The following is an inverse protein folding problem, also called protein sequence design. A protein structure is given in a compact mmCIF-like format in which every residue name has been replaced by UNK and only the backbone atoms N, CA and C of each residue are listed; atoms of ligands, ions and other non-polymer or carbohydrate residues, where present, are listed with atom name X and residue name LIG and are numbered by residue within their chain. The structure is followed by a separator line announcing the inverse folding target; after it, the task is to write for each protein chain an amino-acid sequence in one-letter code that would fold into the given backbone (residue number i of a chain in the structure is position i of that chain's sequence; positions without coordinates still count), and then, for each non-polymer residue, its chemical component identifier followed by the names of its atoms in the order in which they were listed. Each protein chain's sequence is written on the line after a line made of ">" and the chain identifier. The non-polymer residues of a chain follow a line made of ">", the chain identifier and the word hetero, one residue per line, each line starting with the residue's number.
data_IF_269110958914
#
_entry.id   IF_269110958914
#
_cell.length_a   1.000
_cell.length_b   1.000
_cell.length_c   1.000
_cell.angle_alpha   90.00
_cell.angle_beta   90.00
_cell.angle_gamma   90.00
#
_symmetry.space_group_name_H-M   'P 1'
#
loop_
_entity.id
_entity.type
_entity.pdbx_description
1 polymer ?
#
# COMPACT_ATOMS: atom_id res chain seq x y z
N UNK A 1 -6.08 10.60 -12.75
CA UNK A 1 -6.29 12.05 -11.61
C UNK A 1 -7.86 12.75 -11.00
N UNK A 2 -8.37 12.53 -12.03
CA UNK A 2 -9.61 13.44 -12.03
C UNK A 2 -10.35 12.93 -11.22
N UNK A 3 -11.00 11.96 -10.66
CA UNK A 3 -11.52 11.28 -9.41
C UNK A 3 -10.70 11.47 -7.73
N UNK A 4 -9.21 11.67 -7.88
CA UNK A 4 -8.97 11.98 -6.46
C UNK A 4 -8.93 13.65 -6.39
N UNK A 5 -8.94 14.64 -7.46
CA UNK A 5 -8.76 15.88 -7.35
C UNK A 5 -10.09 16.68 -7.10
N UNK A 6 -11.29 16.03 -7.44
CA UNK A 6 -12.55 16.22 -7.42
C UNK A 6 -13.29 15.77 -5.53
N UNK A 7 -13.17 14.51 -5.48
CA UNK A 7 -13.14 13.95 -4.28
C UNK A 7 -12.34 14.31 -3.17
N UNK A 8 -10.88 14.76 -3.40
CA UNK A 8 -9.71 14.76 -2.58
C UNK A 8 -9.56 16.09 -1.82
N UNK A 9 -10.18 17.10 -2.98
CA UNK A 9 -9.78 18.68 -2.42
C UNK A 9 -11.50 19.30 -2.28
N UNK A 10 -11.23 20.68 -1.70
CA UNK A 10 -12.34 21.39 -0.89
C UNK A 10 -12.12 22.23 -1.56
N UNK A 11 -13.30 23.35 -1.56
CA UNK A 11 -12.85 25.00 -1.90
C UNK A 11 -12.92 26.03 -0.26
N UNK A 12 -11.99 26.38 -0.50
CA UNK A 12 -11.13 27.37 0.66
C UNK A 12 -11.31 28.62 -0.50
N UNK A 13 -11.09 29.77 0.98
CA UNK A 13 -11.12 31.18 0.85
C UNK A 13 -9.76 31.63 -0.27
N UNK A 14 -9.26 30.44 -0.29
CA UNK A 14 -7.78 30.83 -0.82
C UNK A 14 -7.67 29.70 -2.66
N UNK A 15 -8.76 29.33 -2.39
CA UNK A 15 -8.68 28.12 -3.94
C UNK A 15 -9.17 26.75 -2.98
N UNK A 16 -8.62 25.92 -3.91
CA UNK A 16 -8.77 24.38 -3.93
C UNK A 16 -7.52 24.22 -3.05
N UNK A 17 -7.86 23.35 -1.49
CA UNK A 17 -7.44 22.87 -0.94
C UNK A 17 -7.53 21.16 -0.77
N UNK A 18 -6.23 20.26 -0.58
CA UNK A 18 -6.36 18.90 -0.36
C UNK A 18 -7.06 19.10 1.25
N UNK A 19 -8.30 18.01 0.88
CA UNK A 19 -8.90 17.64 2.38
C UNK A 19 -7.76 16.86 2.73
N UNK A 20 -7.74 17.29 4.69
CA UNK A 20 -6.53 16.19 5.47
C UNK A 20 -6.83 16.85 6.85
N UNK A 21 -6.49 16.32 7.49
CA UNK A 21 -6.54 16.47 8.87
C UNK A 21 -4.98 16.85 9.23
N UNK A 22 -5.27 18.27 9.49
CA UNK A 22 -3.46 18.80 10.23
C UNK A 22 -2.68 17.99 11.28
N UNK A 23 -3.59 17.07 12.36
CA UNK A 23 -2.78 16.23 13.34
C UNK A 23 -2.52 14.48 12.69
N UNK A 24 -2.37 14.53 11.04
CA UNK A 24 -1.99 13.32 10.63
C UNK A 24 -0.59 13.63 9.96
N UNK A 25 -0.09 15.28 10.69
CA UNK A 25 1.38 15.37 10.52
C UNK A 25 1.95 15.03 12.05
N UNK A 26 1.47 14.76 12.91
CA UNK A 26 2.22 14.56 13.99
C UNK A 26 2.71 13.03 13.78
N UNK A 27 4.07 13.04 14.20
CA UNK A 27 4.81 12.25 14.21
C UNK A 27 4.06 10.78 15.55
N UNK A 28 4.36 9.63 15.40
CA UNK A 28 4.16 8.87 16.09
C UNK A 28 4.89 8.82 17.91
N UNK A 29 4.49 9.62 19.21
CA UNK A 29 5.16 9.58 20.09
C UNK A 29 6.36 8.50 20.30
N UNK A 30 5.48 7.19 19.90
CA UNK A 30 6.52 6.28 19.78
C UNK A 30 6.91 5.88 18.52
N UNK A 31 8.75 5.40 18.81
CA UNK A 31 9.02 4.17 17.48
C UNK A 31 8.43 3.04 17.57
N UNK A 32 8.29 2.82 16.13
CA UNK A 32 7.79 1.18 16.26
C UNK A 32 8.80 0.26 15.31
N UNK A 33 9.32 -0.62 16.24
CA UNK A 33 10.43 -0.59 15.64
C UNK A 33 10.28 -2.28 15.03
N UNK A 34 11.23 -2.85 14.02
CA UNK A 34 11.01 -3.91 13.23
C UNK A 34 10.57 -5.76 13.90
N UNK A 35 10.96 -5.46 15.21
CA UNK A 35 10.84 -6.94 15.72
C UNK A 35 9.58 -6.86 16.21
N UNK A 36 8.80 -6.12 16.68
CA UNK A 36 7.45 -5.80 17.07
C UNK A 36 6.68 -5.54 16.11
N UNK A 37 7.27 -5.17 14.75
CA UNK A 37 6.43 -5.52 13.36
C UNK A 37 6.45 -6.91 12.86
N UNK A 38 7.70 -7.57 12.93
CA UNK A 38 8.05 -9.26 12.51
C UNK A 38 7.28 -10.25 13.64
N UNK A 39 7.02 -9.93 14.50
CA UNK A 39 6.02 -10.53 15.82
C UNK A 39 4.67 -10.48 15.47
N UNK A 40 3.87 -9.75 15.15
CA UNK A 40 3.00 -9.44 14.86
C UNK A 40 2.27 -9.50 13.49
N UNK A 41 3.07 -9.27 12.12
CA UNK A 41 3.01 -10.07 10.98
C UNK A 41 3.06 -11.99 11.71
N UNK A 42 4.07 -12.40 12.12
CA UNK A 42 3.90 -14.09 12.46
C UNK A 42 2.92 -14.16 13.40
N UNK A 43 1.29 -13.07 13.63
CA UNK A 43 0.49 -13.49 14.38
C UNK A 43 -0.62 -14.13 13.21
N UNK A 44 0.07 -14.06 12.01
CA UNK A 44 -1.21 -13.96 10.84
C UNK A 44 -1.08 -15.10 10.10
N UNK A 45 -2.28 -15.93 10.17
CA UNK A 45 -2.75 -17.53 9.96
C UNK A 45 -3.28 -17.75 8.55
N UNK A 46 -3.97 -16.70 8.08
CA UNK A 46 -5.06 -16.78 6.49
C UNK A 46 -3.61 -16.54 5.60
N UNK A 47 -3.87 -17.07 4.61
CA UNK A 47 -3.04 -16.67 3.36
C UNK A 47 -2.77 -15.17 3.11
N UNK A 48 -1.83 -14.68 2.73
CA UNK A 48 -2.26 -13.41 2.33
C UNK A 48 -1.24 -13.04 0.85
N UNK A 49 -2.03 -11.97 0.20
CA UNK A 49 -1.19 -11.50 -1.02
C UNK A 49 -0.70 -9.93 -0.52
N UNK A 50 0.75 -9.77 -0.98
CA UNK A 50 1.01 -8.90 -1.07
C UNK A 50 1.70 -8.22 -2.69
N UNK A 51 0.78 -7.48 -3.18
CA UNK A 51 0.54 -6.54 -4.27
C UNK A 51 2.03 -5.47 -4.51
N UNK A 52 2.45 -5.45 -5.38
CA UNK A 52 3.48 -4.00 -5.53
C UNK A 52 4.17 -3.97 -6.99
N UNK A 53 4.28 -2.37 -7.25
CA UNK A 53 4.91 -1.92 -8.42
C UNK A 53 6.08 -1.98 -8.53
N UNK A 54 6.46 -2.40 -9.91
CA UNK A 54 8.26 -2.57 -9.78
C UNK A 54 8.43 -1.55 -10.38
N UNK A 55 7.95 -0.02 -10.71
CA UNK A 55 8.13 1.36 -10.70
C UNK A 55 8.00 2.01 -9.39
N UNK A 56 7.76 1.19 -8.39
CA UNK A 56 7.32 2.34 -6.97
C UNK A 56 8.86 2.67 -6.39
N UNK A 57 8.65 3.73 -5.77
CA UNK A 57 9.42 4.85 -5.22
C UNK A 57 10.32 3.96 -3.84
N UNK A 58 11.63 4.14 -3.75
CA UNK A 58 12.24 2.85 -2.52
C UNK A 58 13.08 2.20 -3.16
N UNK A 59 14.00 2.29 -3.74
CA UNK A 59 15.18 0.98 -4.38
C UNK A 59 15.43 0.34 -2.85
N UNK A 60 14.52 -0.56 -2.56
CA UNK A 60 15.05 -1.66 -2.12
C UNK A 60 15.54 -2.76 -3.19
N UNK A 61 16.71 -2.59 -3.16
CA UNK A 61 17.73 -3.45 -4.09
C UNK A 61 17.98 -5.10 -3.39
N UNK A 62 16.56 -5.51 -2.74
CA UNK A 62 16.50 -6.61 -1.86
C UNK A 62 14.80 -6.96 -2.00
N UNK A 63 14.27 -8.31 -2.40
CA UNK A 63 13.35 -8.93 -2.46
C UNK A 63 12.21 -8.25 -1.06
N UNK A 64 11.56 -8.93 -1.23
CA UNK A 64 10.90 -8.66 0.20
C UNK A 64 10.97 -9.12 1.19
N UNK A 65 10.84 -8.93 2.33
CA UNK A 65 11.48 -10.29 3.27
C UNK A 65 10.25 -10.72 3.49
N UNK A 66 9.47 -11.86 3.21
CA UNK A 66 8.69 -12.44 4.04
C UNK A 66 9.10 -13.48 4.98
N UNK A 67 9.75 -13.55 5.41
CA UNK A 67 9.96 -14.67 6.26
C UNK A 67 9.60 -14.56 7.64
N UNK A 68 8.25 -13.77 8.20
CA UNK A 68 7.94 -13.21 8.72
C UNK A 68 5.90 -13.86 8.92
N UNK A 69 5.74 -14.09 7.15
CA UNK A 69 4.56 -14.77 7.28
C UNK A 69 4.60 -16.13 7.12
N UNK A 70 3.53 -17.12 7.14
CA UNK A 70 3.30 -18.09 6.65
C UNK A 70 2.79 -18.87 5.51
N UNK A 71 1.82 -18.39 5.35
CA UNK A 71 1.39 -18.00 3.89
C UNK A 71 1.24 -16.90 3.14
N UNK A 72 2.55 -16.89 2.30
CA UNK A 72 2.14 -15.26 1.27
C UNK A 72 2.52 -15.62 -0.07
N UNK A 73 1.85 -14.45 -0.69
CA UNK A 73 2.14 -14.82 -2.30
C UNK A 73 2.69 -13.18 -2.56
N UNK A 74 3.39 -13.09 -3.21
CA UNK A 74 4.09 -11.93 -3.64
C UNK A 74 3.99 -11.39 -5.16
N UNK A 75 3.17 -10.44 -5.32
CA UNK A 75 3.44 -10.49 -7.30
C UNK A 75 4.10 -8.81 -7.41
N UNK A 76 4.98 -8.47 -8.46
CA UNK A 76 5.23 -7.26 -9.07
C UNK A 76 4.75 -7.15 -9.81
N UNK A 77 4.13 -6.31 -10.05
CA UNK A 77 3.13 -5.80 -11.18
C UNK A 77 3.79 -4.76 -11.63
N UNK A 78 4.44 -5.26 -13.19
CA UNK A 78 4.90 -4.45 -14.19
C UNK A 78 4.18 -3.21 -14.64
N UNK A 79 5.04 -2.15 -14.62
CA UNK A 79 4.78 -0.57 -15.24
C UNK A 79 3.09 0.26 -14.22
N UNK A 80 3.84 0.00 -12.71
CA UNK A 80 2.90 0.41 -11.72
C UNK A 80 4.02 1.05 -10.71
N UNK A 81 3.98 2.19 -10.20
CA UNK A 81 4.18 2.31 -8.84
C UNK A 81 3.83 2.17 -7.59
N UNK A 82 3.94 3.45 -6.63
CA UNK A 82 3.48 2.94 -5.44
C UNK A 82 1.51 2.71 -4.93
N UNK A 83 0.95 3.41 -6.16
CA UNK A 83 -0.04 2.65 -6.47
C UNK A 83 -0.65 1.97 -7.13
N UNK A 84 -0.65 0.79 -7.30
CA UNK A 84 -0.70 -0.28 -7.96
C UNK A 84 -2.01 -0.45 -9.16
N UNK A 85 -3.15 -0.66 -7.54
CA UNK A 85 -4.54 0.13 -7.99
C UNK A 85 -4.81 1.15 -8.77
N UNK A 86 -4.07 2.05 -9.11
CA UNK A 86 -4.33 3.10 -10.09
C UNK A 86 -3.99 2.55 -11.72
N UNK A 87 -2.57 2.42 -11.37
CA UNK A 87 -1.93 2.69 -12.39
C UNK A 87 -1.93 1.26 -13.28
N UNK A 88 -2.06 0.08 -12.97
CA UNK A 88 -2.76 -1.41 -13.36
C UNK A 88 -3.84 -1.78 -12.91
N UNK A 89 -4.97 -1.34 -12.78
CA UNK A 89 -5.74 -1.41 -12.46
C UNK A 89 -6.88 -3.00 -12.64
N UNK A 90 -6.52 -3.60 -13.78
CA UNK A 90 -6.82 -4.71 -14.48
C UNK A 90 -6.10 -5.59 -14.22
N UNK A 91 -4.78 -5.59 -14.23
CA UNK A 91 -3.78 -6.89 -13.64
C UNK A 91 -4.35 -6.84 -12.06
N UNK A 92 -4.61 -6.01 -11.18
CA UNK A 92 -4.69 -5.43 -9.71
C UNK A 92 -5.89 -6.50 -9.16
N UNK A 93 -6.70 -6.03 -10.17
CA UNK A 93 -8.13 -6.83 -9.63
C UNK A 93 -8.13 -8.05 -10.00
N UNK A 94 -7.35 -8.34 -11.59
CA UNK A 94 -7.52 -10.14 -11.98
C UNK A 94 -6.53 -10.82 -10.16
N UNK A 95 -5.31 -10.29 -9.95
CA UNK A 95 -4.75 -10.98 -8.80
C UNK A 95 -5.97 -11.65 -7.42
N UNK A 96 -6.65 -9.88 -7.28
CA UNK A 96 -7.18 -10.38 -6.29
C UNK A 96 -8.51 -10.71 -6.14
N UNK A 97 -9.11 -10.90 -7.50
CA UNK A 97 -9.85 -11.74 -7.54
C UNK A 97 -9.55 -13.63 -7.43
N UNK A 98 -8.57 -13.71 -8.52
CA UNK A 98 -8.15 -14.75 -8.47
C UNK A 98 -7.84 -15.37 -6.70
N UNK A 99 -7.36 -14.72 -6.48
CA UNK A 99 -6.95 -14.48 -4.70
C UNK A 99 -7.97 -14.79 -3.79
N UNK A 100 -8.93 -14.20 -3.90
CA UNK A 100 -10.73 -14.15 -2.97
C UNK A 100 -11.37 -15.46 -3.56
N UNK A 101 -11.17 -16.37 -4.64
CA UNK A 101 -11.98 -17.27 -5.07
C UNK A 101 -11.09 -18.68 -5.06
N UNK A 102 -10.18 -18.50 -4.67
CA UNK A 102 -9.34 -19.71 -4.18
C UNK A 102 -9.65 -20.48 -3.01
#
# INVERSE_FOLDING_TARGET
>A
ARHLTVEGTRQTEHGLAWKFDNFTRAGSPYEFNMEDARDLWNQIRCPILILWGDESWGRRNYDLDTSPFHDVEVVKIAGAGHWVQHDQFGVFISHVNRFLNA
#
